data_IF_503416475059
#
_entry.id   IF_503416475059
#
_cell.length_a   1.000
_cell.length_b   1.000
_cell.length_c   1.000
_cell.angle_alpha   90.00
_cell.angle_beta   90.00
_cell.angle_gamma   90.00
#
_symmetry.space_group_name_H-M   'P 1'
#
loop_
_entity.id
_entity.type
_entity.pdbx_description
1 polymer ?
#
# COMPACT_ATOMS: atom_id res chain seq x y z
N UNK A 1 4.91 -1.50 22.59
CA UNK A 1 5.21 -1.53 20.66
C UNK A 1 4.87 -0.84 20.19
N UNK A 2 3.68 -0.16 20.40
CA UNK A 2 2.87 1.00 19.43
C UNK A 2 4.03 2.05 19.34
N UNK A 3 4.45 2.46 20.93
CA UNK A 3 5.76 3.78 21.14
C UNK A 3 6.82 3.45 19.86
N UNK A 4 7.07 2.44 19.83
CA UNK A 4 8.49 1.94 18.40
C UNK A 4 8.04 1.70 17.65
N UNK A 5 6.89 1.56 17.02
CA UNK A 5 6.06 1.59 15.72
C UNK A 5 6.20 2.92 15.31
N UNK A 6 5.62 3.70 16.11
CA UNK A 6 6.11 5.56 15.50
C UNK A 6 6.66 5.92 15.89
N UNK A 7 7.64 5.55 16.72
CA UNK A 7 9.16 6.59 16.92
C UNK A 7 10.68 5.68 16.82
N UNK A 8 10.40 4.54 17.26
CA UNK A 8 11.53 3.74 17.19
C UNK A 8 12.79 3.97 16.02
N UNK A 9 13.81 3.24 15.94
CA UNK A 9 14.71 2.78 15.08
C UNK A 9 14.96 1.78 14.16
N UNK A 10 16.08 1.21 13.37
CA UNK A 10 15.85 -0.23 13.12
C UNK A 10 16.05 -0.78 13.92
N UNK A 11 16.95 -0.92 15.02
CA UNK A 11 17.18 -1.67 15.94
C UNK A 11 15.70 -2.18 16.70
N UNK A 12 14.52 -1.39 16.91
CA UNK A 12 13.64 -1.58 17.59
C UNK A 12 12.59 -2.29 16.45
N UNK A 13 12.88 -2.65 15.28
CA UNK A 13 12.38 -3.94 13.95
C UNK A 13 11.91 -5.11 14.36
N UNK A 14 12.97 -5.84 15.67
CA UNK A 14 12.95 -7.35 15.98
C UNK A 14 11.62 -6.93 16.89
N UNK A 15 11.31 -6.11 17.29
CA UNK A 15 9.83 -5.78 18.79
C UNK A 15 8.58 -5.67 17.64
N UNK A 16 8.99 -4.42 17.18
CA UNK A 16 7.41 -4.08 16.35
C UNK A 16 6.89 -5.99 15.33
N UNK A 17 7.96 -6.02 14.93
CA UNK A 17 7.43 -7.32 13.90
C UNK A 17 6.83 -8.57 14.93
N UNK A 18 7.58 -8.94 16.15
CA UNK A 18 6.91 -9.78 17.13
C UNK A 18 5.52 -9.21 17.49
N UNK A 19 5.59 -8.04 17.63
CA UNK A 19 4.23 -7.43 18.25
C UNK A 19 3.35 -7.44 16.89
N UNK A 20 3.71 -7.30 15.97
CA UNK A 20 2.88 -7.29 14.70
C UNK A 20 1.83 -8.82 14.28
N UNK A 21 2.91 -9.61 14.39
CA UNK A 21 2.87 -11.13 14.56
C UNK A 21 1.86 -11.64 15.39
N UNK A 22 2.25 -11.05 17.08
CA UNK A 22 1.28 -11.53 17.83
C UNK A 22 -0.11 -10.80 17.89
N UNK A 23 -0.03 -9.94 17.67
CA UNK A 23 -1.54 -8.97 17.46
C UNK A 23 -2.72 -9.89 16.06
N UNK A 24 -2.04 -10.03 15.27
CA UNK A 24 -2.65 -11.04 14.07
C UNK A 24 -3.35 -12.74 14.43
N UNK A 25 -2.19 -12.96 15.71
CA UNK A 25 -2.87 -14.32 15.88
C UNK A 25 -3.42 -14.32 16.89
N UNK A 26 -3.63 -12.92 17.63
CA UNK A 26 -4.42 -13.25 18.69
C UNK A 26 -5.59 -12.74 18.51
N UNK A 27 -6.01 -11.57 17.38
CA UNK A 27 -6.82 -10.78 17.24
C UNK A 27 -7.33 -10.66 15.60
N UNK A 28 -6.53 -11.52 14.72
CA UNK A 28 -6.93 -11.48 13.31
C UNK A 28 -6.35 -9.93 12.75
N UNK A 29 -6.99 -9.98 11.36
CA UNK A 29 -6.09 -9.50 10.67
C UNK A 29 -6.78 -7.74 10.68
N UNK A 30 -7.56 -7.78 11.82
CA UNK A 30 -8.63 -6.74 11.99
C UNK A 30 -8.37 -5.79 13.34
N UNK A 31 -7.30 -6.21 14.34
CA UNK A 31 -7.11 -5.51 15.10
C UNK A 31 -6.78 -4.46 15.10
N UNK A 32 -7.49 -3.47 15.89
CA UNK A 32 -7.06 -1.96 16.42
C UNK A 32 -5.37 -1.50 16.64
N UNK A 33 -4.78 -2.57 17.31
CA UNK A 33 -3.06 -2.23 17.52
C UNK A 33 -2.90 -2.54 15.93
N UNK A 34 -3.30 -3.43 14.82
CA UNK A 34 -2.26 -3.45 13.79
C UNK A 34 -2.18 -1.92 13.14
N UNK A 35 -2.79 -0.79 13.11
CA UNK A 35 -2.67 0.11 12.72
C UNK A 35 -1.75 0.79 12.77
N UNK A 36 -1.14 1.33 14.07
CA UNK A 36 0.04 1.42 13.63
C UNK A 36 1.37 0.82 13.99
N UNK A 37 1.10 -0.83 14.46
CA UNK A 37 1.89 -2.28 13.85
C UNK A 37 1.99 -1.81 12.61
N UNK A 38 1.48 -1.99 11.50
CA UNK A 38 1.64 -1.43 10.10
C UNK A 38 2.47 -0.33 9.52
N UNK A 39 1.85 0.37 9.95
CA UNK A 39 2.55 1.77 9.52
C UNK A 39 4.40 1.64 9.95
N UNK A 40 4.40 1.08 11.29
CA UNK A 40 5.64 0.39 11.78
C UNK A 40 6.73 -0.01 11.23
N UNK A 41 6.08 -1.24 10.69
CA UNK A 41 6.81 -2.21 9.86
C UNK A 41 6.85 -1.77 8.75
N UNK A 42 5.92 -0.83 8.01
CA UNK A 42 6.48 -0.17 6.47
C UNK A 42 7.86 1.18 7.06
N UNK A 43 7.36 2.05 8.12
CA UNK A 43 8.67 3.24 8.29
C UNK A 43 9.88 3.01 8.65
N UNK A 44 10.34 1.29 8.82
CA UNK A 44 11.19 0.94 9.72
C UNK A 44 11.76 -0.47 8.25
N UNK A 45 11.27 -0.30 6.95
CA UNK A 45 11.51 -0.86 6.13
C UNK A 45 11.99 -2.62 6.58
N UNK A 46 11.01 -3.34 7.23
CA UNK A 46 11.06 -4.43 7.83
C UNK A 46 10.64 -5.39 6.94
N UNK A 47 11.68 -5.74 6.02
CA UNK A 47 11.57 -6.45 4.42
C UNK A 47 10.46 -8.35 5.47
N UNK A 48 10.99 -8.75 6.68
CA UNK A 48 10.35 -10.15 6.92
C UNK A 48 9.12 -9.83 7.28
N UNK A 49 8.86 -8.64 7.67
CA UNK A 49 7.25 -8.33 7.89
C UNK A 49 6.35 -8.37 6.56
N UNK A 50 7.09 -8.93 5.25
CA UNK A 50 6.19 -8.51 4.12
C UNK A 50 4.42 -9.73 3.91
N UNK A 51 5.20 -11.12 4.50
CA UNK A 51 4.50 -12.03 4.86
C UNK A 51 3.09 -11.81 5.27
N UNK A 52 3.26 -11.35 6.56
CA UNK A 52 2.01 -10.78 7.49
C UNK A 52 1.82 -9.23 6.96
N UNK A 53 1.66 -8.68 6.17
CA UNK A 53 1.30 -7.48 5.69
C UNK A 53 0.32 -7.93 4.70
N UNK A 54 1.07 -8.80 4.09
CA UNK A 54 0.03 -9.81 2.63
C UNK A 54 -1.01 -9.81 2.90
N UNK A 55 -0.97 -10.80 4.25
CA UNK A 55 -2.35 -11.61 4.89
C UNK A 55 -3.19 -10.20 5.64
N UNK A 56 -2.96 -9.52 5.99
CA UNK A 56 -3.39 -8.25 6.30
C UNK A 56 -4.14 -8.10 5.34
N UNK A 57 -3.27 -7.24 4.41
CA UNK A 57 -4.15 -6.77 3.48
C UNK A 57 -5.70 -7.54 2.62
N UNK A 58 -4.80 -8.73 2.45
CA UNK A 58 -6.04 -9.76 1.66
C UNK A 58 -7.38 -9.76 2.58
N UNK A 59 -7.00 -9.90 3.82
CA UNK A 59 -8.36 -10.39 4.58
C UNK A 59 -8.87 -9.26 5.62
N UNK A 60 -8.08 -7.99 5.32
CA UNK A 60 -9.21 -7.07 6.41
C UNK A 60 -10.04 -6.79 5.52
N UNK A 61 -10.57 -6.31 6.06
CA UNK A 61 -12.56 -5.76 5.79
C UNK A 61 -12.38 -3.97 5.41
N UNK A 62 -11.76 -3.32 6.47
CA UNK A 62 -11.32 -1.88 6.58
C UNK A 62 -10.15 -1.38 5.38
N UNK A 63 -10.90 -0.72 4.41
CA UNK A 63 -10.22 -0.08 3.44
C UNK A 63 -9.16 1.03 3.94
N UNK A 64 -9.40 1.41 4.75
CA UNK A 64 -7.86 2.44 5.33
C UNK A 64 -7.23 1.28 5.98
N UNK A 65 -7.10 0.56 6.82
CA UNK A 65 -6.06 -0.51 7.01
C UNK A 65 -5.52 -1.57 5.71
N UNK A 66 -6.35 -1.68 4.87
CA UNK A 66 -5.42 -2.07 3.88
C UNK A 66 -4.68 -0.79 2.56
N UNK A 67 -5.36 0.41 2.90
CA UNK A 67 -4.24 0.89 2.12
C UNK A 67 -2.98 0.98 3.42
N UNK A 68 -2.84 1.26 4.22
CA UNK A 68 -1.92 1.50 5.67
C UNK A 68 -0.68 0.09 5.31
N UNK A 69 -1.54 -1.46 4.99
CA UNK A 69 -0.94 -2.42 4.21
C UNK A 69 0.10 -2.53 3.34
N UNK A 70 -0.98 -1.45 2.30
CA UNK A 70 -0.30 -1.52 0.95
C UNK A 70 1.05 -0.69 1.06
N UNK A 71 1.17 0.30 1.89
CA UNK A 71 2.05 1.57 2.05
C UNK A 71 3.18 0.72 2.71
N UNK A 72 3.06 0.15 3.62
CA UNK A 72 4.14 -0.83 4.22
C UNK A 72 4.58 -2.06 3.14
N UNK A 73 3.75 -2.67 2.52
CA UNK A 73 4.28 -3.89 1.53
C UNK A 73 5.05 -2.96 0.33
N UNK A 74 4.74 -1.52 -0.25
CA UNK A 74 5.70 -0.99 -0.93
C UNK A 74 6.80 -0.18 -0.01
N UNK A 75 7.26 -0.34 0.87
CA UNK A 75 8.71 -0.39 1.73
C UNK A 75 9.20 -1.68 1.98
N UNK A 76 8.22 -2.96 2.02
CA UNK A 76 8.91 -3.99 2.63
C UNK A 76 9.17 -5.14 1.45
N UNK A 77 8.30 -5.06 0.29
CA UNK A 77 7.94 -6.48 -0.50
C UNK A 77 8.46 -5.78 -1.87
N UNK A 78 9.41 -6.66 -2.47
CA UNK A 78 10.36 -6.34 -3.80
C UNK A 78 9.24 -6.80 -4.73
N UNK A 79 8.13 -7.26 -4.76
CA UNK A 79 7.12 -8.23 -5.29
C UNK A 79 6.02 -6.72 -5.55
N UNK A 80 5.69 -5.55 -4.80
CA UNK A 80 4.44 -5.18 -4.66
C UNK A 80 4.27 -4.49 -6.23
N UNK A 81 5.36 -3.73 -6.78
CA UNK A 81 4.59 -3.63 -8.06
C UNK A 81 3.99 -3.97 -8.77
N UNK A 82 4.44 -5.20 -9.24
CA UNK A 82 3.90 -6.31 -10.28
C UNK A 82 2.46 -6.79 -9.33
N UNK A 83 1.87 -7.01 -8.17
CA UNK A 83 0.96 -7.38 -7.06
C UNK A 83 0.07 -6.33 -6.83
N UNK A 84 0.35 -6.21 -5.78
CA UNK A 84 -0.49 -5.61 -4.66
C UNK A 84 -1.03 -4.48 -5.11
N UNK A 85 0.45 -3.32 -5.97
CA UNK A 85 0.01 -2.12 -6.77
C UNK A 85 -0.70 -1.91 -7.54
N UNK A 86 -0.92 -2.83 -8.60
CA UNK A 86 -1.90 -3.29 -9.76
C UNK A 86 -3.27 -3.28 -8.52
N UNK A 87 -3.65 -4.68 -8.11
CA UNK A 87 -4.78 -4.52 -7.19
C UNK A 87 -5.51 -3.09 -6.33
N UNK A 88 -3.76 -1.97 -6.20
CA UNK A 88 -4.78 -0.89 -5.43
C UNK A 88 -4.79 0.31 -6.05
N UNK A 89 -5.13 -0.24 -7.79
CA UNK A 89 -5.41 0.64 -8.28
C UNK A 89 -6.70 1.36 -8.52
N UNK A 90 -7.52 0.22 -8.19
CA UNK A 90 -9.45 -0.59 -8.13
C UNK A 90 -9.45 -0.02 -6.83
N UNK A 91 -8.53 0.04 -5.77
CA UNK A 91 -9.35 0.29 -4.33
C UNK A 91 -10.06 1.62 -3.86
N UNK A 92 -10.92 1.30 -3.29
CA UNK A 92 -11.66 2.59 -2.60
C UNK A 92 -11.62 3.72 -2.35
N UNK A 93 -10.30 3.60 -1.65
CA UNK A 93 -9.77 5.00 -1.08
C UNK A 93 -8.44 5.57 -1.78
N UNK A 94 -8.34 6.62 -2.34
CA UNK A 94 -7.96 7.73 -3.09
C UNK A 94 -6.74 7.61 -2.48
N UNK A 95 -6.21 7.40 -1.06
CA UNK A 95 -4.42 7.38 -1.03
C UNK A 95 -3.70 6.24 -1.47
N UNK A 96 -4.43 5.23 -1.41
CA UNK A 96 -4.23 3.55 -2.12
C UNK A 96 -4.23 3.84 -3.29
N UNK A 97 -5.09 4.44 -4.42
CA UNK A 97 -5.27 4.50 -5.67
C UNK A 97 -3.92 5.51 -6.15
N UNK A 98 -3.95 6.63 -5.26
CA UNK A 98 -2.46 6.94 -5.32
C UNK A 98 -1.13 6.51 -5.12
N UNK A 99 -1.01 5.32 -4.00
CA UNK A 99 0.46 4.83 -4.26
C UNK A 99 0.32 3.70 -5.43
N UNK A 100 -0.61 3.24 -5.26
CA UNK A 100 -0.89 2.63 -6.57
C UNK A 100 -0.51 2.99 -7.93
N UNK A 101 -0.76 4.38 -8.38
CA UNK A 101 -0.44 4.92 -9.08
C UNK A 101 1.25 5.42 -9.60
N UNK A 102 1.65 5.35 -8.05
CA UNK A 102 3.08 5.59 -8.21
C UNK A 102 3.95 4.25 -8.28
N UNK A 103 3.36 3.25 -8.39
CA UNK A 103 4.43 2.00 -8.31
C UNK A 103 3.76 0.64 -8.73
N UNK A 104 2.81 0.77 -9.45
CA UNK A 104 1.86 -0.32 -10.04
C UNK A 104 3.14 -0.78 -11.44
N UNK A 105 3.24 -1.84 -11.68
CA UNK A 105 4.02 -2.09 -13.01
C UNK A 105 2.73 -2.16 -14.14
N UNK A 106 3.61 -1.43 -15.60
CA UNK A 106 2.57 -0.98 -16.55
C UNK A 106 2.73 -2.09 -17.54
N UNK A 107 3.61 -3.03 -17.30
CA UNK A 107 3.52 -4.16 -18.11
C UNK A 107 2.24 -5.53 -19.14
N UNK A 108 1.01 -4.47 -18.07
CA UNK A 108 -0.41 -5.47 -18.56
C UNK A 108 -0.87 -4.42 -19.19
N UNK A 109 -1.58 -4.28 -20.50
CA UNK A 109 -2.28 -2.78 -20.88
C UNK A 109 -3.66 -2.81 -20.01
N UNK A 110 -4.53 -3.38 -18.81
CA UNK A 110 -5.44 -3.41 -18.75
C UNK A 110 -5.01 -2.16 -17.29
N UNK A 111 -3.67 -1.91 -16.62
CA UNK A 111 -3.21 -1.39 -16.30
C UNK A 111 -2.92 0.17 -16.47
N UNK A 112 -2.43 0.15 -18.01
CA UNK A 112 -1.87 1.23 -18.66
C UNK A 112 -3.82 2.09 -19.12
N UNK A 113 -4.13 0.85 -19.37
CA UNK A 113 -5.67 1.68 -19.52
C UNK A 113 -6.64 2.05 -17.96
N UNK A 114 -6.09 1.76 -17.30
CA UNK A 114 -7.08 2.25 -15.94
C UNK A 114 -5.95 3.28 -15.31
N UNK A 115 -4.69 3.33 -15.41
CA UNK A 115 -4.27 4.95 -15.48
C UNK A 115 -4.48 5.94 -16.06
N UNK A 116 -5.45 5.68 -17.31
CA UNK A 116 -5.95 6.88 -18.52
C UNK A 116 -7.69 7.13 -17.89
N UNK A 117 -8.05 6.22 -17.35
CA UNK A 117 -9.25 6.37 -16.37
C UNK A 117 -9.33 7.16 -15.73
N UNK A 118 -8.47 6.72 -14.55
CA UNK A 118 -8.00 7.58 -13.23
C UNK A 118 -7.48 8.77 -13.77
N UNK A 119 -6.56 9.52 -14.63
CA UNK A 119 -6.27 10.67 -15.24
C UNK A 119 -7.36 11.47 -15.81
N UNK A 120 -8.56 10.93 -16.46
CA UNK A 120 -9.78 11.47 -17.04
C UNK A 120 -10.79 11.62 -16.30
N UNK A 121 -10.85 10.99 -15.11
CA UNK A 121 -12.34 11.18 -14.49
C UNK A 121 -12.22 12.32 -13.36
N UNK A 122 -13.51 13.52 -13.54
CA UNK A 122 -13.40 14.50 -13.16
C UNK A 122 -14.02 14.33 -11.99
N UNK A 123 -14.32 13.35 -11.22
CA UNK A 123 -14.68 12.93 -9.74
C UNK A 123 -13.53 12.17 -8.90
N UNK A 124 -12.48 12.08 -9.72
CA UNK A 124 -11.20 11.85 -9.23
C UNK A 124 -10.50 12.51 -8.09
N UNK A 125 -9.87 12.44 -7.08
CA UNK A 125 -9.15 13.29 -6.65
C UNK A 125 -7.46 13.76 -7.42
N UNK A 126 -7.48 15.09 -6.74
CA UNK A 126 -6.23 15.65 -7.48
C UNK A 126 -5.04 15.41 -7.62
N UNK A 127 -4.69 14.78 -6.60
CA UNK A 127 -3.21 13.97 -6.23
C UNK A 127 -3.22 12.53 -6.61
N UNK A 128 -4.46 11.95 -7.03
CA UNK A 128 -4.42 10.65 -8.03
C UNK A 128 -4.18 11.24 -9.14
N UNK A 129 -5.28 11.90 -9.92
CA UNK A 129 -4.52 12.26 -11.30
C UNK A 129 -3.30 12.94 -11.65
N UNK A 130 -2.79 13.71 -10.59
CA UNK A 130 -1.36 14.58 -10.85
C UNK A 130 -0.14 12.57 -10.82
N UNK A 131 -0.31 12.16 -9.87
CA UNK A 131 0.39 11.23 -9.75
C UNK A 131 0.16 9.97 -11.18
N UNK A 132 -0.91 9.80 -11.65
CA UNK A 132 -0.70 8.90 -13.20
C UNK A 132 -0.85 9.63 -14.30
N UNK A 133 -1.16 10.90 -14.44
CA UNK A 133 -0.85 11.84 -15.38
C UNK A 133 0.92 11.56 -15.70
N UNK A 134 1.26 11.64 -14.29
CA UNK A 134 2.99 11.89 -14.37
C UNK A 134 3.35 10.47 -15.05
N UNK A 135 2.98 9.52 -15.16
CA UNK A 135 3.04 8.05 -15.42
C UNK A 135 3.01 7.97 -17.06
N UNK A 136 1.73 8.43 -17.49
CA UNK A 136 1.43 8.22 -18.67
C UNK A 136 2.09 9.88 -19.58
N UNK A 137 2.58 9.17 -20.34
CA UNK A 137 3.60 11.05 -20.88
C UNK A 137 2.73 11.65 -21.78
N UNK A 138 2.71 12.55 -22.13
CA UNK A 138 1.80 13.42 -23.38
C UNK A 138 0.83 12.87 -24.40
N UNK A 139 2.09 11.27 -24.93
CA UNK A 139 1.35 10.96 -26.13
C UNK A 139 0.78 9.61 -25.96
N UNK A 140 -0.42 9.90 -25.34
CA UNK A 140 -1.59 8.93 -24.98
C UNK A 140 -2.98 9.99 -25.63
N UNK A 141 -2.86 10.63 -25.95
CA UNK A 141 -4.47 11.53 -26.56
C UNK A 141 -3.74 12.51 -27.88
N UNK A 142 -4.11 11.33 -28.84
CA UNK A 142 -3.92 11.73 -30.07
C UNK A 142 -3.21 10.54 -31.18
N UNK A 143 -4.02 9.78 -31.77
CA UNK A 143 -4.20 9.14 -32.89
C UNK A 143 -5.51 8.40 -33.18
#
# INVERSE_FOLDING_TARGET
>A
AAMLAARGGQYDAGLVLAALRRTVRAEGPHGQALWTLVDGAGRLAITCAAPVLRHIYRETASSHLRGRAARALAATDPTFAAGFAVECLWDCEETTRELAAHHAATGDARVVEQLRRLAADPAEEAEVQTAVRSRIGPDAAGV
#
